data_IF_675674949532
#
_entry.id   IF_675674949532
#
_cell.length_a   1.000
_cell.length_b   1.000
_cell.length_c   1.000
_cell.angle_alpha   90.00
_cell.angle_beta   90.00
_cell.angle_gamma   90.00
#
_symmetry.space_group_name_H-M   'P 1'
#
loop_
_entity.id
_entity.type
_entity.pdbx_description
1 polymer ?
#
# COMPACT_ATOMS: atom_id res chain seq x y z
N UNK A 1 6.85 -9.80 4.26
CA UNK A 1 6.22 -9.14 3.22
C UNK A 1 7.87 -8.96 2.50
N UNK A 2 7.47 -8.78 1.46
CA UNK A 2 8.74 -8.79 0.47
C UNK A 2 8.48 -7.57 -0.42
N UNK A 3 9.38 -6.78 0.37
CA UNK A 3 9.40 -5.25 -0.69
C UNK A 3 10.07 -5.15 -1.74
N UNK A 4 9.75 -4.65 -3.05
CA UNK A 4 10.69 -4.73 -3.85
C UNK A 4 10.66 -3.09 -4.39
N UNK A 5 11.19 -2.42 -4.69
CA UNK A 5 10.67 -0.86 -5.51
C UNK A 5 11.68 -1.02 -7.01
N UNK A 6 10.66 -0.10 -7.71
CA UNK A 6 11.22 -0.02 -8.84
C UNK A 6 11.57 1.68 -9.40
N UNK A 7 12.33 1.69 -10.14
CA UNK A 7 12.44 2.98 -11.07
C UNK A 7 11.22 3.11 -12.02
N UNK A 8 10.92 4.48 -12.13
CA UNK A 8 9.84 4.79 -12.80
C UNK A 8 10.45 4.67 -14.55
N UNK A 9 9.71 4.74 -15.63
CA UNK A 9 10.29 4.12 -17.17
C UNK A 9 10.56 5.87 -16.75
N UNK A 10 11.54 6.61 -18.14
CA UNK A 10 11.78 7.71 -18.40
C UNK A 10 10.99 8.80 -18.80
N UNK A 11 9.75 8.61 -19.66
CA UNK A 11 8.83 8.99 -19.57
C UNK A 11 8.03 9.29 -18.41
N UNK A 12 8.28 8.67 -17.61
CA UNK A 12 7.20 9.27 -16.28
C UNK A 12 7.95 9.48 -14.96
N UNK A 13 9.36 9.89 -15.45
CA UNK A 13 10.17 10.35 -14.05
C UNK A 13 10.02 11.88 -13.65
N UNK A 14 9.39 12.67 -14.92
CA UNK A 14 8.91 14.29 -14.34
C UNK A 14 7.73 14.13 -13.00
N UNK A 15 6.43 12.51 -13.18
CA UNK A 15 5.59 12.47 -11.98
C UNK A 15 5.72 11.78 -11.19
N UNK A 16 6.57 10.67 -11.76
CA UNK A 16 5.95 9.39 -10.62
C UNK A 16 7.95 9.15 -9.61
N UNK A 17 7.71 9.10 -8.92
CA UNK A 17 9.20 9.08 -7.82
C UNK A 17 9.82 7.39 -8.07
N UNK A 18 8.76 6.78 -7.58
CA UNK A 18 9.24 5.75 -7.87
C UNK A 18 7.47 4.54 -7.71
N UNK A 19 7.94 3.33 -7.97
CA UNK A 19 6.81 2.33 -8.16
C UNK A 19 6.88 1.15 -6.98
N UNK A 20 6.71 1.10 -5.92
CA UNK A 20 7.30 -0.27 -4.79
C UNK A 20 5.91 -1.19 -4.63
N UNK A 21 6.29 -2.26 -4.47
CA UNK A 21 5.59 -3.42 -4.55
C UNK A 21 5.95 -3.74 -3.15
N UNK A 22 4.27 -4.86 -2.74
CA UNK A 22 4.56 -5.66 -1.00
C UNK A 22 3.99 -6.32 -1.29
N UNK A 23 4.63 -7.88 -1.41
CA UNK A 23 3.97 -9.33 -1.21
C UNK A 23 4.09 -9.96 0.23
N UNK A 24 2.94 -10.18 0.15
CA UNK A 24 2.94 -10.75 1.32
C UNK A 24 3.11 -12.66 1.23
N UNK A 25 4.48 -12.29 2.45
CA UNK A 25 4.95 -13.71 3.04
C UNK A 25 3.97 -14.96 3.43
N UNK A 26 4.62 -16.43 2.89
CA UNK A 26 4.07 -17.06 2.97
C UNK A 26 2.70 -17.30 4.79
N UNK A 27 1.77 -17.81 4.66
CA UNK A 27 0.94 -18.01 6.14
C UNK A 27 2.21 -18.26 7.39
N UNK A 28 1.81 -17.67 8.24
CA UNK A 28 0.47 -17.22 8.68
C UNK A 28 0.68 -15.35 8.36
N UNK A 29 0.00 -14.39 7.46
CA UNK A 29 -0.34 -13.23 7.69
C UNK A 29 -0.48 -12.16 8.58
N UNK A 30 0.48 -11.19 8.67
CA UNK A 30 0.01 -10.53 9.96
C UNK A 30 -1.23 -9.85 9.91
N UNK A 31 -2.15 -10.16 10.86
CA UNK A 31 -3.60 -9.46 10.81
C UNK A 31 -3.45 -7.57 10.91
N UNK A 32 -2.02 -7.15 11.01
CA UNK A 32 -2.22 -5.49 10.41
C UNK A 32 -0.57 -5.37 10.38
N UNK A 33 -0.72 -4.70 9.73
CA UNK A 33 0.59 -3.78 8.86
C UNK A 33 0.72 -2.43 9.47
N UNK A 34 1.97 -2.21 9.13
CA UNK A 34 1.72 -0.41 9.08
C UNK A 34 2.86 0.14 8.23
N UNK A 35 1.75 1.08 7.11
CA UNK A 35 2.39 1.70 6.17
C UNK A 35 3.00 3.03 6.51
N UNK A 36 4.37 3.04 6.62
CA UNK A 36 5.04 5.01 6.93
C UNK A 36 4.53 5.33 6.10
N UNK A 37 4.65 6.87 6.84
CA UNK A 37 4.28 7.93 6.06
C UNK A 37 5.90 8.67 5.25
N UNK A 38 5.93 9.29 4.20
CA UNK A 38 7.45 8.95 3.89
C UNK A 38 7.37 11.11 3.23
N UNK A 39 5.89 11.39 3.50
CA UNK A 39 5.59 12.82 3.09
C UNK A 39 5.34 13.05 1.65
N UNK A 40 4.87 12.05 0.68
CA UNK A 40 4.35 12.23 -0.31
C UNK A 40 2.92 11.70 -0.80
N UNK A 41 2.70 11.99 -1.98
CA UNK A 41 1.30 11.36 -2.08
C UNK A 41 1.17 10.17 -2.74
N UNK A 42 0.30 9.03 -2.68
CA UNK A 42 0.54 7.38 -2.96
C UNK A 42 -0.97 7.48 -4.24
N UNK A 43 -0.65 6.48 -5.38
CA UNK A 43 -1.47 5.83 -5.64
C UNK A 43 -1.47 4.67 -5.90
N UNK A 44 -2.47 3.83 -4.62
CA UNK A 44 -2.50 2.76 -4.21
C UNK A 44 -3.63 1.84 -5.26
N UNK A 45 -2.65 0.70 -5.62
CA UNK A 45 -3.33 -0.27 -6.03
C UNK A 45 -3.52 -2.01 -5.37
N UNK A 46 -4.29 -2.49 -5.45
CA UNK A 46 -4.26 -3.88 -4.36
C UNK A 46 -4.98 -4.65 -5.28
N UNK A 47 -4.19 -5.89 -5.23
CA UNK A 47 -4.99 -7.10 -6.68
C UNK A 47 -5.45 -7.49 -5.46
N UNK A 48 -6.70 -8.19 -5.57
CA UNK A 48 -7.02 -9.59 -4.84
C UNK A 48 -8.29 -8.54 -3.83
N UNK A 49 -8.43 -8.84 -3.15
CA UNK A 49 -9.71 -8.41 -1.98
C UNK A 49 -8.97 -6.84 -1.69
N UNK A 50 -10.18 -6.81 -1.25
CA UNK A 50 -9.87 -5.08 -0.84
C UNK A 50 -9.58 -5.28 0.57
N UNK A 51 -8.59 -3.91 1.34
CA UNK A 51 -7.96 -4.39 2.28
C UNK A 51 -8.86 -3.21 3.55
N UNK A 52 -8.54 -2.94 4.74
CA UNK A 52 -9.16 -2.35 5.96
C UNK A 52 -8.08 -1.75 6.37
N UNK A 53 -8.51 -0.39 6.44
CA UNK A 53 -7.99 0.91 7.16
C UNK A 53 -8.42 0.77 8.99
N UNK A 54 -7.55 0.29 9.49
CA UNK A 54 -7.37 -0.02 11.06
C UNK A 54 -7.10 1.04 11.90
N UNK A 55 -8.10 1.95 12.85
CA UNK A 55 -8.36 2.84 13.45
C UNK A 55 -8.55 1.98 14.80
N UNK A 56 -7.72 2.51 15.73
CA UNK A 56 -8.21 1.70 17.00
C UNK A 56 -9.03 0.90 17.11
N UNK A 57 -10.45 0.77 17.61
CA UNK A 57 -11.22 -0.49 17.00
C UNK A 57 -12.06 -0.40 15.95
N UNK A 58 -12.12 0.76 15.27
CA UNK A 58 -12.62 1.44 13.44
C UNK A 58 -11.42 0.27 12.45
N UNK A 59 -12.82 -0.57 11.90
CA UNK A 59 -12.24 -0.79 10.47
C UNK A 59 -13.00 -0.24 9.31
N UNK A 60 -12.35 0.38 8.62
CA UNK A 60 -13.02 0.98 7.56
C UNK A 60 -12.35 -0.10 5.96
N UNK A 61 -13.40 -0.80 5.10
CA UNK A 61 -12.72 -0.51 3.53
C UNK A 61 -12.03 0.18 2.72
N UNK A 62 -11.36 0.33 2.44
CA UNK A 62 -11.13 1.02 1.12
C UNK A 62 -10.62 0.05 0.12
N UNK A 63 -11.37 0.52 -1.38
CA UNK A 63 -11.30 -0.01 -2.21
C UNK A 63 -9.89 -0.57 -2.95
N UNK A 64 -9.99 -1.59 -4.02
CA UNK A 64 -8.50 -2.10 -4.56
C UNK A 64 -7.42 -0.71 -5.34
N UNK A 65 -8.37 0.45 -5.58
CA UNK A 65 -7.56 1.34 -6.06
C UNK A 65 -8.06 2.51 -5.61
N UNK A 66 -6.78 3.07 -5.07
CA UNK A 66 -7.38 4.93 -4.35
C UNK A 66 -6.12 5.82 -4.08
N UNK A 67 -6.05 6.99 -4.44
CA UNK A 67 -5.05 7.93 -3.66
C UNK A 67 -5.26 8.31 -2.25
N UNK A 68 -4.15 8.40 -1.70
CA UNK A 68 -3.39 8.40 -0.21
C UNK A 68 -2.88 9.64 -0.13
N UNK A 69 -3.45 10.70 0.04
CA UNK A 69 -2.52 12.13 0.58
C UNK A 69 -1.74 12.07 1.38
N UNK A 70 -0.70 13.10 1.64
CA UNK A 70 0.48 13.45 2.66
C UNK A 70 -0.21 12.66 4.41
N UNK A 71 0.20 12.00 4.76
CA UNK A 71 0.13 11.32 6.10
C UNK A 71 1.15 12.02 7.30
N UNK A 72 0.66 12.12 8.26
CA UNK A 72 1.52 12.77 9.24
C UNK A 72 1.69 11.41 10.16
N UNK A 73 0.62 10.31 10.35
CA UNK A 73 0.94 9.03 10.73
C UNK A 73 0.86 7.79 10.50
N UNK A 74 1.70 6.76 10.94
CA UNK A 74 1.52 5.12 10.24
C UNK A 74 -0.01 4.97 9.77
N UNK A 75 -0.39 4.32 8.90
CA UNK A 75 -1.85 3.73 8.47
C UNK A 75 -1.27 2.66 8.88
N UNK A 76 -2.25 1.98 9.74
CA UNK A 76 -2.53 0.38 10.19
C UNK A 76 -3.71 0.11 9.25
N UNK A 77 -3.17 -0.64 8.69
CA UNK A 77 -3.73 -2.08 7.83
C UNK A 77 -4.21 -3.28 8.08
N UNK A 78 -5.49 -3.90 7.51
CA UNK A 78 -5.26 -5.39 7.95
C UNK A 78 -6.00 -6.02 6.29
N UNK A 79 -5.48 -6.70 5.76
CA UNK A 79 -5.29 -7.37 4.77
C UNK A 79 -6.17 -9.12 4.73
N UNK A 80 -6.94 -9.36 3.73
CA UNK A 80 -7.45 -10.69 4.10
C UNK A 80 -6.39 -11.65 3.57
N UNK A 81 -6.69 -13.10 3.55
CA UNK A 81 -5.38 -14.05 3.15
C UNK A 81 -5.44 -14.41 2.04
N UNK A 82 -6.48 -14.03 1.09
CA UNK A 82 -6.42 -13.90 -0.56
C UNK A 82 -5.44 -12.77 -1.22
N UNK A 83 -5.11 -11.63 -0.45
CA UNK A 83 -4.52 -10.64 -1.33
C UNK A 83 -2.75 -11.27 -1.34
N UNK A 84 -2.32 -11.40 -3.08
CA UNK A 84 -1.46 -11.59 -3.57
C UNK A 84 -0.11 -10.89 -3.85
N UNK A 85 -0.53 -9.63 -4.04
CA UNK A 85 0.30 -8.40 -4.50
C UNK A 85 -0.35 -7.04 -4.19
N UNK A 86 0.26 -5.96 -3.62
CA UNK A 86 -0.03 -4.56 -3.22
C UNK A 86 0.96 -4.12 -4.12
N UNK A 87 0.71 -2.66 -4.84
CA UNK A 87 1.67 -2.11 -5.59
C UNK A 87 0.93 -0.34 -5.35
N UNK A 88 2.44 0.42 -5.07
CA UNK A 88 1.75 1.74 -5.06
C UNK A 88 2.82 3.15 -6.14
N UNK A 89 2.10 3.63 -6.47
CA UNK A 89 3.12 4.55 -6.94
C UNK A 89 2.86 6.04 -6.49
N UNK A 90 4.17 6.62 -5.89
CA UNK A 90 5.12 7.74 -5.45
C UNK A 90 4.93 8.42 -6.66
N UNK A 91 3.86 9.67 -6.54
CA UNK A 91 3.79 10.74 -7.27
C UNK A 91 4.24 12.15 -6.73
#
# INVERSE_FOLDING_TARGET
>A
MIYTEYKPHTLLAPYIECYWQADADRPPFREVESLIPDGTVELMFNFGDDYHEVTGRRQARVKGSHIIGIRKRALQISQSNNLRHSISVVI
#
